data_IF_007258849115
#
_entry.id   IF_007258849115
#
_cell.length_a   1.000
_cell.length_b   1.000
_cell.length_c   1.000
_cell.angle_alpha   90.00
_cell.angle_beta   90.00
_cell.angle_gamma   90.00
#
_symmetry.space_group_name_H-M   'P 1'
#
loop_
_entity.id
_entity.type
_entity.pdbx_description
1 polymer ?
#
# COMPACT_ATOMS: atom_id res chain seq x y z
N UNK A 1 7.95 -37.51 4.36
CA UNK A 1 6.99 -37.08 5.25
C UNK A 1 8.03 -36.42 6.57
N UNK A 2 9.20 -35.26 6.66
CA UNK A 2 9.82 -34.70 7.51
C UNK A 2 9.92 -33.34 6.50
N UNK A 3 9.37 -33.07 5.86
CA UNK A 3 9.27 -31.01 5.64
C UNK A 3 8.15 -30.25 6.22
N UNK A 4 7.38 -30.92 7.41
CA UNK A 4 6.49 -30.53 7.90
C UNK A 4 6.64 -30.30 9.74
N UNK A 5 7.93 -30.01 10.31
CA UNK A 5 8.09 -30.10 11.55
C UNK A 5 9.17 -28.63 11.87
N UNK A 6 9.44 -28.14 11.04
CA UNK A 6 10.30 -26.93 10.62
C UNK A 6 9.61 -25.74 10.72
N UNK A 7 8.12 -26.08 10.94
CA UNK A 7 6.81 -24.89 10.23
C UNK A 7 6.80 -24.66 11.83
N UNK A 8 6.85 -25.28 12.91
CA UNK A 8 6.58 -25.20 14.31
C UNK A 8 7.31 -24.32 14.94
N UNK A 9 7.91 -23.21 13.77
CA UNK A 9 8.54 -22.26 14.91
C UNK A 9 8.37 -20.66 14.49
N UNK A 10 7.95 -20.79 13.26
CA UNK A 10 7.33 -19.45 12.54
C UNK A 10 5.75 -19.49 12.23
N UNK A 11 5.09 -19.35 13.16
CA UNK A 11 3.66 -19.12 13.18
C UNK A 11 3.21 -17.66 12.05
N UNK A 12 2.67 -18.17 11.24
CA UNK A 12 2.37 -17.46 9.71
C UNK A 12 1.00 -16.69 10.57
N UNK A 13 0.94 -15.34 10.61
CA UNK A 13 -0.41 -14.91 11.09
C UNK A 13 -1.94 -15.09 9.78
N UNK A 14 -2.82 -15.47 10.53
CA UNK A 14 -4.37 -15.70 9.41
C UNK A 14 -4.56 -14.52 8.56
N UNK A 15 -4.02 -14.27 7.25
CA UNK A 15 -4.08 -13.48 6.18
C UNK A 15 -5.81 -13.63 6.00
N UNK A 16 -6.41 -12.57 6.08
CA UNK A 16 -7.90 -12.44 6.15
C UNK A 16 -8.08 -11.30 5.08
N UNK A 17 -7.86 -11.74 3.67
CA UNK A 17 -8.35 -10.75 2.64
C UNK A 17 -9.42 -10.83 2.61
N UNK A 18 -10.13 -8.92 2.57
CA UNK A 18 -11.62 -9.02 2.31
C UNK A 18 -11.49 -8.27 1.38
N UNK A 19 -11.85 -8.73 -0.41
CA UNK A 19 -12.16 -8.05 -1.23
C UNK A 19 -10.65 -8.11 -2.01
N UNK A 20 -9.69 -8.93 -1.51
CA UNK A 20 -8.76 -8.56 -2.59
C UNK A 20 -7.15 -7.69 -2.24
N UNK A 21 -7.98 -6.34 -1.31
CA UNK A 21 -7.27 -5.42 -0.55
C UNK A 21 -6.12 -6.03 0.51
N UNK A 22 -4.81 -6.57 0.62
CA UNK A 22 -3.71 -6.51 1.53
C UNK A 22 -4.38 -5.98 2.62
N UNK A 23 -3.44 -6.75 3.99
CA UNK A 23 -3.87 -6.21 4.98
C UNK A 23 -2.37 -5.15 5.76
N UNK A 24 -2.33 -4.48 6.31
CA UNK A 24 -1.54 -3.72 6.66
C UNK A 24 -1.01 -4.13 7.74
N UNK A 25 -0.24 -5.60 7.99
CA UNK A 25 -0.15 -6.40 9.13
C UNK A 25 0.61 -7.36 8.32
N UNK A 26 0.23 -8.04 6.73
CA UNK A 26 0.85 -8.57 6.10
C UNK A 26 2.32 -9.47 5.94
N UNK A 27 3.00 -8.25 5.82
CA UNK A 27 4.71 -8.43 6.21
C UNK A 27 5.27 -8.22 7.67
N UNK A 28 4.58 -8.53 8.59
CA UNK A 28 5.08 -8.76 10.19
C UNK A 28 5.03 -10.16 10.19
N UNK A 29 5.90 -10.69 11.26
CA UNK A 29 6.16 -11.95 11.73
C UNK A 29 5.19 -12.34 12.74
N UNK A 30 4.76 -13.49 12.91
CA UNK A 30 3.78 -13.64 13.92
C UNK A 30 4.62 -14.60 15.36
N UNK A 31 4.03 -14.41 16.39
CA UNK A 31 4.73 -14.75 17.10
C UNK A 31 3.37 -15.92 17.99
N UNK A 32 3.39 -17.12 18.61
CA UNK A 32 2.55 -18.09 19.18
C UNK A 32 2.36 -17.68 20.69
N UNK A 33 1.13 -17.47 20.71
CA UNK A 33 0.81 -17.54 22.23
C UNK A 33 0.80 -18.96 22.34
N UNK A 34 0.58 -19.27 24.41
CA UNK A 34 0.59 -20.51 24.89
C UNK A 34 -0.88 -21.27 24.60
N UNK A 35 -2.04 -20.51 23.42
CA UNK A 35 -2.95 -20.81 23.23
C UNK A 35 -3.06 -21.62 21.78
N UNK A 36 -1.57 -21.57 20.94
CA UNK A 36 -1.37 -22.37 19.24
C UNK A 36 -2.07 -20.67 19.00
N UNK A 37 -2.45 -19.72 19.21
CA UNK A 37 -2.59 -18.21 18.09
C UNK A 37 -1.96 -17.77 17.80
N UNK A 38 -1.58 -17.64 16.21
CA UNK A 38 -0.41 -16.85 15.92
C UNK A 38 -0.99 -15.36 15.78
N UNK A 39 -0.41 -14.37 16.28
CA UNK A 39 -0.78 -12.64 16.66
C UNK A 39 0.47 -11.80 15.89
N UNK A 40 0.35 -11.19 15.09
CA UNK A 40 1.08 -10.03 14.54
C UNK A 40 2.22 -9.46 15.64
N UNK A 41 3.22 -9.59 15.88
CA UNK A 41 4.39 -8.76 16.92
C UNK A 41 4.78 -8.07 16.76
N UNK A 42 5.28 -6.86 17.07
CA UNK A 42 5.95 -5.97 16.77
C UNK A 42 7.08 -5.48 17.64
N UNK A 43 8.51 -5.89 17.28
CA UNK A 43 9.70 -6.54 17.85
C UNK A 43 10.88 -5.77 17.96
N UNK A 44 10.35 -5.02 17.05
CA UNK A 44 11.65 -4.34 16.41
C UNK A 44 11.29 -2.36 15.30
N UNK A 45 12.02 -2.12 15.72
CA UNK A 45 11.88 -1.12 14.29
C UNK A 45 11.99 -1.21 12.79
N UNK A 46 12.43 -3.08 12.51
CA UNK A 46 11.57 -3.44 11.13
C UNK A 46 10.95 -3.67 11.31
N UNK A 47 10.12 -4.14 12.39
CA UNK A 47 8.76 -4.43 12.04
C UNK A 47 7.93 -3.26 11.66
N UNK A 48 7.85 -2.26 12.03
CA UNK A 48 7.51 -0.44 11.41
C UNK A 48 7.48 -0.48 9.99
N UNK A 49 9.04 -0.87 9.71
CA UNK A 49 9.33 -0.34 8.27
C UNK A 49 8.32 -1.42 7.55
N UNK A 50 8.44 -3.18 8.14
CA UNK A 50 7.55 -3.74 6.85
C UNK A 50 5.96 -3.66 7.24
N UNK A 51 5.66 -3.09 7.97
CA UNK A 51 4.51 -2.00 8.09
C UNK A 51 3.91 -1.00 7.17
N UNK A 52 5.14 -0.03 6.73
CA UNK A 52 5.37 1.13 6.14
C UNK A 52 4.94 0.65 4.20
N UNK A 53 5.65 -0.44 3.77
CA UNK A 53 5.81 -1.40 3.15
C UNK A 53 4.52 -1.67 2.72
N UNK A 54 4.22 -2.42 3.55
CA UNK A 54 2.48 -3.25 3.80
C UNK A 54 1.46 -1.86 3.34
N UNK A 55 1.51 -0.72 3.42
CA UNK A 55 0.75 0.41 3.64
C UNK A 55 0.98 1.13 1.96
N UNK A 56 1.80 1.35 1.74
CA UNK A 56 2.41 1.52 0.29
C UNK A 56 2.16 0.63 -0.45
N UNK A 57 1.73 -0.86 -0.60
CA UNK A 57 1.67 -1.69 -1.30
C UNK A 57 -0.27 -1.39 -1.65
N UNK A 58 -0.70 -1.25 -0.36
CA UNK A 58 -2.35 -1.17 -0.30
C UNK A 58 -3.19 -0.04 -1.07
N UNK A 59 -2.00 1.06 -0.46
CA UNK A 59 -2.07 2.50 -1.52
C UNK A 59 -1.48 2.56 -2.82
N UNK A 60 -0.92 1.61 -3.58
CA UNK A 60 -0.66 1.94 -4.94
C UNK A 60 -1.94 1.24 -5.69
N UNK A 61 -2.40 -0.04 -5.14
CA UNK A 61 -3.16 -0.62 -5.29
C UNK A 61 -4.95 -0.03 -5.43
N UNK A 62 -5.25 0.67 -4.27
CA UNK A 62 -6.35 1.78 -4.34
C UNK A 62 -6.02 3.27 -5.25
N UNK A 63 -4.95 3.56 -5.78
CA UNK A 63 -4.10 4.50 -6.53
C UNK A 63 -4.79 4.13 -7.83
N UNK A 64 -4.43 2.32 -8.24
CA UNK A 64 -4.24 2.40 -10.04
C UNK A 64 -5.91 1.79 -9.97
N UNK A 65 -7.25 2.03 -8.98
CA UNK A 65 -7.99 1.70 -9.01
C UNK A 65 -8.76 3.17 -9.44
N UNK A 66 -8.05 4.40 -8.65
CA UNK A 66 -8.80 5.67 -8.63
C UNK A 66 -8.38 6.14 -9.95
N UNK A 67 -7.09 6.13 -10.44
CA UNK A 67 -6.69 6.46 -11.98
C UNK A 67 -7.03 6.27 -13.45
N UNK A 68 -7.67 4.41 -12.69
CA UNK A 68 -8.77 4.43 -14.08
C UNK A 68 -9.77 4.90 -14.08
N UNK A 69 -10.91 5.56 -12.91
CA UNK A 69 -11.67 6.03 -12.66
C UNK A 69 -11.80 7.65 -13.08
N UNK A 70 -10.86 8.31 -12.72
CA UNK A 70 -10.44 9.75 -13.33
C UNK A 70 -10.36 9.65 -14.49
N UNK A 71 -9.49 8.57 -15.00
CA UNK A 71 -9.25 8.83 -16.60
C UNK A 71 -10.42 8.77 -17.55
N UNK A 72 -10.96 8.11 -17.14
CA UNK A 72 -12.92 7.87 -17.90
C UNK A 72 -13.73 9.01 -17.64
N UNK A 73 -13.35 9.34 -16.14
CA UNK A 73 -14.42 10.77 -15.75
C UNK A 73 -13.68 11.99 -16.98
N UNK A 74 -12.26 12.07 -16.74
CA UNK A 74 -11.62 13.10 -17.72
C UNK A 74 -12.04 13.08 -19.06
N UNK A 75 -11.70 11.94 -19.38
CA UNK A 75 -11.99 11.85 -20.84
C UNK A 75 -13.26 12.12 -21.45
N UNK A 76 -14.53 12.24 -20.73
CA UNK A 76 -15.75 12.16 -20.76
C UNK A 76 -15.84 13.66 -20.53
N UNK A 77 -15.38 14.16 -19.61
CA UNK A 77 -15.13 15.90 -19.32
C UNK A 77 -14.75 16.61 -20.45
N UNK A 78 -13.80 15.98 -20.91
CA UNK A 78 -12.47 16.70 -22.11
C UNK A 78 -13.34 16.96 -23.32
N UNK A 79 -14.12 15.66 -23.33
CA UNK A 79 -15.19 15.46 -24.69
C UNK A 79 -15.96 16.72 -25.19
N UNK A 80 -16.78 16.31 -23.65
CA UNK A 80 -17.91 17.38 -23.87
C UNK A 80 -17.67 18.54 -23.97
N UNK A 81 -16.25 19.43 -23.07
CA UNK A 81 -16.28 20.72 -22.76
C UNK A 81 -16.18 21.81 -23.88
N UNK A 82 -16.23 21.56 -25.30
CA UNK A 82 -16.90 22.08 -26.19
C UNK A 82 -16.43 23.65 -26.12
N UNK A 83 -15.34 24.17 -26.05
CA UNK A 83 -14.56 25.20 -25.85
C UNK A 83 -15.04 26.27 -24.18
N UNK A 84 -15.43 25.75 -23.33
CA UNK A 84 -15.31 26.79 -21.88
C UNK A 84 -13.92 26.38 -21.25
N UNK A 85 -13.48 27.23 -21.19
CA UNK A 85 -12.26 27.33 -20.49
C UNK A 85 -12.10 26.89 -19.07
N UNK A 86 -13.30 27.11 -18.44
CA UNK A 86 -13.28 26.91 -16.77
C UNK A 86 -13.52 24.89 -16.77
N UNK A 87 -14.01 24.73 -17.71
CA UNK A 87 -13.98 22.63 -17.52
C UNK A 87 -12.69 22.43 -17.67
N UNK A 88 -12.09 22.91 -18.54
CA UNK A 88 -10.51 22.50 -19.41
C UNK A 88 -9.53 23.16 -18.21
N UNK A 89 -9.65 23.67 -17.41
CA UNK A 89 -9.00 24.51 -16.22
C UNK A 89 -9.15 23.42 -15.40
N UNK A 90 -10.19 23.15 -14.84
CA UNK A 90 -10.69 22.15 -13.78
C UNK A 90 -10.01 20.86 -14.39
N UNK A 91 -10.11 20.20 -15.60
CA UNK A 91 -9.97 18.81 -15.85
C UNK A 91 -8.28 18.74 -15.92
N UNK A 92 -7.47 19.65 -15.95
CA UNK A 92 -6.43 20.07 -15.53
C UNK A 92 -5.81 20.06 -14.13
N UNK A 93 -6.21 20.40 -13.32
CA UNK A 93 -6.33 20.48 -11.97
C UNK A 93 -6.32 19.34 -11.15
N UNK A 94 -7.67 18.53 -11.94
CA UNK A 94 -7.21 16.98 -11.63
C UNK A 94 -6.62 16.26 -11.70
N UNK A 95 -5.79 16.53 -13.06
CA UNK A 95 -4.95 15.53 -13.43
C UNK A 95 -3.46 16.11 -12.37
N UNK A 96 -3.23 17.03 -12.36
CA UNK A 96 -2.21 17.55 -11.34
C UNK A 96 -2.24 16.97 -9.79
N UNK A 97 -3.73 17.15 -9.55
CA UNK A 97 -3.91 16.48 -8.12
C UNK A 97 -3.48 14.91 -7.68
N UNK A 98 -3.89 14.29 -8.81
CA UNK A 98 -3.68 13.18 -9.32
C UNK A 98 -1.80 12.32 -9.23
N UNK A 99 -1.36 13.51 -10.12
CA UNK A 99 -0.05 13.38 -10.30
C UNK A 99 0.73 13.90 -9.02
N UNK A 100 0.70 14.86 -8.27
CA UNK A 100 0.92 15.08 -6.83
C UNK A 100 0.84 13.53 -5.77
N UNK A 101 -0.84 12.83 -5.63
CA UNK A 101 -0.90 11.94 -5.08
C UNK A 101 0.35 10.56 -5.21
N UNK A 102 0.74 10.67 -6.16
CA UNK A 102 1.41 9.14 -6.88
C UNK A 102 3.30 10.01 -6.92
N UNK A 103 3.11 11.20 -6.65
CA UNK A 103 4.38 11.75 -6.67
C UNK A 103 4.83 11.42 -5.06
N UNK A 104 4.00 11.95 -4.16
CA UNK A 104 4.06 11.46 -2.89
C UNK A 104 3.93 9.91 -2.79
N UNK A 105 3.45 9.20 -3.16
CA UNK A 105 3.52 7.48 -2.63
C UNK A 105 5.14 7.22 -3.36
N UNK A 106 5.60 7.55 -4.48
CA UNK A 106 7.12 7.54 -4.81
C UNK A 106 8.08 8.23 -3.84
N UNK A 107 7.69 9.38 -2.76
CA UNK A 107 8.61 9.87 -2.16
C UNK A 107 8.71 9.01 -1.08
N UNK A 108 7.14 8.93 -0.96
CA UNK A 108 7.11 8.14 0.45
C UNK A 108 8.29 6.67 0.64
N UNK A 109 7.95 5.58 0.08
CA UNK A 109 8.61 4.94 -0.47
C UNK A 109 10.39 5.24 0.01
N UNK A 110 10.79 6.45 -0.94
CA UNK A 110 12.31 6.87 -0.65
C UNK A 110 12.71 7.16 0.68
N UNK A 111 11.87 7.96 1.42
CA UNK A 111 12.08 8.40 3.14
C UNK A 111 12.44 7.26 3.47
N UNK A 112 10.99 6.39 3.21
CA UNK A 112 11.28 4.94 4.36
C UNK A 112 12.64 4.24 3.84
N UNK A 113 12.88 3.93 2.93
CA UNK A 113 13.76 3.22 2.22
C UNK A 113 15.50 3.86 3.04
N UNK A 114 15.12 5.50 3.14
CA UNK A 114 16.68 5.97 3.76
C UNK A 114 16.38 5.37 5.05
N UNK A 115 15.75 5.54 5.98
CA UNK A 115 15.70 5.36 7.25
C UNK A 115 15.91 3.93 7.60
N UNK A 116 15.16 2.78 6.78
CA UNK A 116 15.78 1.64 6.94
C UNK A 116 16.91 1.41 7.28
N UNK A 117 17.75 1.81 5.90
CA UNK A 117 19.36 1.59 5.55
C UNK A 117 19.80 2.47 6.73
N UNK A 118 19.53 3.34 7.62
CA UNK A 118 20.22 4.28 8.84
C UNK A 118 20.21 3.35 9.94
N UNK A 119 19.32 2.22 10.30
CA UNK A 119 19.15 1.24 11.39
C UNK A 119 19.83 0.46 11.68
N UNK A 120 20.25 -0.20 9.84
CA UNK A 120 20.86 -1.18 9.74
C UNK A 120 22.77 -0.73 10.23
N UNK A 121 22.67 0.10 9.92
CA UNK A 121 24.25 0.30 10.51
C UNK A 121 24.64 0.54 12.34
#
# INVERSE_FOLDING_TARGET
>A
MIHNILTLFACTPKKSSILGFPTWYEYLKGVSDANGVCSPALNSLNDIWLVALAIIDIALRVAAIVAVGFIIYAGIQYTTSQGDSNKTAQAKDTIVNALIGLAISVSATLIVTFIARSIKS
#
